data_IF_340793987838
#
_entry.id   IF_340793987838
#
_cell.length_a   1.000
_cell.length_b   1.000
_cell.length_c   1.000
_cell.angle_alpha   90.00
_cell.angle_beta   90.00
_cell.angle_gamma   90.00
#
_symmetry.space_group_name_H-M   'P 1'
#
loop_
_entity.id
_entity.type
_entity.pdbx_description
1 polymer ?
#
# COMPACT_ATOMS: atom_id res chain seq x y z
N UNK A 1 -6.19 -11.75 15.58
CA UNK A 1 -4.34 -11.01 14.90
C UNK A 1 -3.58 -11.72 15.65
N UNK A 2 -3.38 -11.78 16.94
CA UNK A 2 -2.21 -11.85 17.81
C UNK A 2 -1.38 -13.52 17.13
N UNK A 3 -2.14 -14.58 16.75
CA UNK A 3 -1.81 -15.97 15.95
C UNK A 3 -1.33 -15.51 14.73
N UNK A 4 -1.49 -14.56 13.76
CA UNK A 4 -0.94 -14.15 12.77
C UNK A 4 0.51 -13.46 12.73
N UNK A 5 0.65 -12.36 13.60
CA UNK A 5 1.83 -12.20 13.72
C UNK A 5 3.32 -13.01 13.62
N UNK A 6 2.59 -13.94 15.05
CA UNK A 6 3.52 -14.55 15.51
C UNK A 6 3.80 -15.83 14.59
N UNK A 7 2.80 -16.53 14.02
CA UNK A 7 3.24 -17.29 12.59
C UNK A 7 3.80 -16.37 11.30
N UNK A 8 3.97 -15.46 10.95
CA UNK A 8 4.87 -14.42 10.25
C UNK A 8 6.31 -14.22 10.74
N UNK A 9 6.30 -14.03 12.13
CA UNK A 9 7.56 -13.83 12.92
C UNK A 9 8.20 -15.08 13.00
N UNK A 10 7.88 -16.63 13.15
CA UNK A 10 8.27 -18.12 12.88
C UNK A 10 8.41 -18.04 11.80
N UNK A 11 8.06 -17.55 10.60
CA UNK A 11 8.23 -17.89 9.22
C UNK A 11 9.41 -16.89 8.72
N UNK A 12 9.78 -16.19 9.32
CA UNK A 12 10.49 -14.48 8.71
C UNK A 12 9.93 -14.08 7.65
N UNK A 13 8.51 -13.58 7.60
CA UNK A 13 7.84 -13.21 7.02
C UNK A 13 8.52 -10.95 7.11
N UNK A 14 8.78 -10.71 5.91
CA UNK A 14 8.75 -9.61 5.58
C UNK A 14 7.73 -8.69 5.65
N UNK A 15 7.62 -7.85 5.96
CA UNK A 15 6.17 -6.77 6.01
C UNK A 15 6.33 -5.67 6.64
N UNK A 16 5.57 -4.57 6.21
CA UNK A 16 4.82 -3.69 7.01
C UNK A 16 3.69 -3.21 7.43
N UNK A 17 2.98 -2.97 8.13
CA UNK A 17 1.32 -2.72 8.42
C UNK A 17 1.14 -1.27 7.93
N UNK A 18 0.65 -1.31 7.47
CA UNK A 18 -0.26 -0.25 6.66
C UNK A 18 -1.37 0.52 6.56
N UNK A 19 -2.29 1.49 5.50
CA UNK A 19 -3.59 1.81 5.54
C UNK A 19 -4.31 1.93 6.99
N UNK A 20 -5.81 0.90 7.10
CA UNK A 20 -6.25 1.90 7.91
C UNK A 20 -5.61 1.10 9.45
N UNK A 21 -5.20 -0.10 9.90
CA UNK A 21 -4.80 -0.49 11.30
C UNK A 21 -3.59 0.62 11.48
N UNK A 22 -3.06 0.96 10.33
CA UNK A 22 -1.78 1.53 10.76
C UNK A 22 -2.44 3.24 11.16
N UNK A 23 -3.22 3.65 10.49
CA UNK A 23 -4.13 4.99 10.85
C UNK A 23 -4.67 4.78 12.02
N UNK A 24 -5.07 3.72 12.54
CA UNK A 24 -5.32 3.71 14.00
C UNK A 24 -4.32 3.78 15.26
N UNK A 25 -3.65 2.86 15.02
CA UNK A 25 -2.10 3.16 15.90
C UNK A 25 -1.59 4.59 15.81
N UNK A 26 -1.74 5.47 14.92
CA UNK A 26 -0.95 6.78 14.97
C UNK A 26 -2.08 7.75 16.02
N UNK A 27 -3.38 7.59 15.65
CA UNK A 27 -4.40 7.93 16.28
C UNK A 27 -4.77 8.71 14.79
N UNK A 28 -4.77 8.81 13.94
CA UNK A 28 -5.08 9.27 12.89
C UNK A 28 -6.99 8.49 12.41
N UNK A 29 -7.02 7.81 12.63
CA UNK A 29 -8.63 6.65 12.59
C UNK A 29 -9.04 5.89 13.98
N UNK A 30 -10.20 5.97 13.54
CA UNK A 30 -11.07 5.10 14.97
C UNK A 30 -10.95 3.77 14.75
N UNK A 31 -11.09 3.12 14.13
CA UNK A 31 -11.64 1.91 13.53
C UNK A 31 -11.06 1.53 12.11
N UNK A 32 -10.35 -0.10 12.01
CA UNK A 32 -10.65 -0.64 10.49
C UNK A 32 -10.75 -2.41 11.23
N UNK A 33 -11.44 -2.84 9.88
CA UNK A 33 -11.32 -3.90 9.99
C UNK A 33 -10.71 -4.99 9.48
N UNK A 34 -10.44 -4.72 8.70
CA UNK A 34 -9.19 -5.30 7.41
C UNK A 34 -7.27 -5.21 8.42
N UNK A 35 -6.74 -5.86 7.99
CA UNK A 35 -5.30 -5.63 7.56
C UNK A 35 -4.96 -5.58 6.64
N UNK A 36 -4.01 -4.47 6.44
CA UNK A 36 -2.97 -4.42 5.12
C UNK A 36 -1.80 -4.66 5.31
N UNK A 37 -0.98 -5.26 4.89
CA UNK A 37 0.23 -5.36 4.83
C UNK A 37 0.69 -4.85 3.83
N UNK A 38 2.17 -4.16 3.43
CA UNK A 38 2.68 -4.10 2.07
C UNK A 38 3.91 -5.27 2.66
N UNK A 39 3.96 -6.23 1.52
CA UNK A 39 5.39 -7.69 1.61
C UNK A 39 6.04 -7.23 1.38
N UNK A 40 7.53 -7.55 0.93
CA UNK A 40 8.44 -7.40 -0.01
C UNK A 40 8.52 -8.03 -0.62
N UNK A 41 9.07 -7.63 -2.15
CA UNK A 41 8.32 -8.32 -3.56
C UNK A 41 9.88 -9.14 -3.41
N UNK A 42 10.24 -10.58 -3.05
CA UNK A 42 11.27 -11.16 -3.01
C UNK A 42 10.57 -12.70 -3.25
N UNK A 43 11.68 -13.62 -4.14
CA UNK A 43 11.24 -15.11 -4.04
C UNK A 43 11.42 -15.69 -2.62
N UNK A 44 12.34 -15.64 -2.09
CA UNK A 44 12.59 -16.45 -0.79
C UNK A 44 11.18 -15.67 0.47
N UNK A 45 11.01 -14.30 0.72
CA UNK A 45 9.74 -13.84 1.26
C UNK A 45 8.18 -14.24 0.75
N UNK A 46 8.67 -14.07 -0.80
CA UNK A 46 6.92 -15.12 -0.77
C UNK A 46 6.50 -16.60 -0.65
N UNK A 47 7.96 -17.22 -0.71
CA UNK A 47 7.99 -18.67 0.02
C UNK A 47 7.53 -18.63 1.45
N UNK A 48 7.99 -17.71 2.17
CA UNK A 48 7.62 -17.59 3.66
C UNK A 48 6.66 -17.41 3.79
N UNK A 49 5.52 -16.09 3.34
CA UNK A 49 4.69 -15.57 2.92
C UNK A 49 3.82 -17.18 2.92
N UNK A 50 4.17 -17.91 1.60
CA UNK A 50 2.90 -18.48 1.03
C UNK A 50 2.69 -20.04 2.36
N UNK A 51 3.74 -20.43 3.16
CA UNK A 51 3.61 -21.17 4.33
C UNK A 51 3.19 -20.58 5.20
N UNK A 52 3.58 -19.16 5.86
CA UNK A 52 2.25 -18.38 6.51
C UNK A 52 1.24 -18.82 6.63
N UNK A 53 0.54 -18.82 5.23
CA UNK A 53 -0.78 -18.36 4.79
C UNK A 53 -1.42 -19.95 5.30
N UNK A 54 -0.62 -20.98 4.69
CA UNK A 54 -1.09 -22.53 5.05
C UNK A 54 -1.11 -22.80 6.13
N UNK A 55 -0.21 -22.59 7.19
CA UNK A 55 -0.27 -22.69 8.55
C UNK A 55 -1.39 -22.00 9.07
N UNK A 56 -2.07 -20.86 9.08
CA UNK A 56 -3.12 -20.26 9.01
C UNK A 56 -4.48 -20.23 8.44
N UNK A 57 -4.36 -21.39 7.43
CA UNK A 57 -5.65 -22.05 7.03
C UNK A 57 -6.04 -21.10 6.04
N UNK A 58 -5.32 -20.06 5.54
CA UNK A 58 -5.89 -18.59 5.09
C UNK A 58 -6.58 -19.48 3.79
N UNK A 59 -7.70 -18.82 3.61
CA UNK A 59 -8.74 -18.73 2.26
C UNK A 59 -8.70 -17.46 1.13
N UNK A 60 -8.55 -17.68 0.14
CA UNK A 60 -8.65 -16.80 -0.64
C UNK A 60 -9.99 -16.33 -0.89
N UNK A 61 -9.97 -15.03 -0.78
CA UNK A 61 -10.99 -14.25 -0.65
C UNK A 61 -11.12 -12.68 -2.40
N UNK A 62 -11.57 -12.51 -2.85
CA UNK A 62 -12.15 -11.62 -3.72
C UNK A 62 -11.38 -11.91 -5.09
N UNK A 63 -10.85 -10.70 -5.87
CA UNK A 63 -10.15 -10.93 -7.16
C UNK A 63 -8.38 -10.85 -6.20
N UNK A 64 -8.02 -12.10 -6.16
CA UNK A 64 -6.62 -12.31 -5.98
C UNK A 64 -6.19 -13.43 -6.73
N UNK A 65 -4.62 -12.80 -7.33
CA UNK A 65 -3.86 -13.33 -8.90
C UNK A 65 -3.21 -14.31 -8.49
N UNK A 66 -2.67 -15.04 -9.00
CA UNK A 66 -1.40 -15.89 -8.70
C UNK A 66 -0.20 -15.04 -7.61
N UNK A 67 0.05 -15.58 -6.80
CA UNK A 67 1.39 -15.02 -5.61
C UNK A 67 2.48 -15.25 -5.92
N UNK A 68 3.14 -14.14 -7.40
CA UNK A 68 4.22 -14.27 -7.71
C UNK A 68 4.79 -13.24 -7.97
N UNK A 69 6.40 -13.12 -7.83
CA UNK A 69 7.37 -11.55 -7.26
C UNK A 69 6.99 -10.72 -9.12
N UNK A 70 5.89 -11.56 -9.99
CA UNK A 70 5.29 -10.29 -11.12
C UNK A 70 4.34 -9.70 -10.83
N UNK A 71 3.45 -10.26 -9.78
CA UNK A 71 2.07 -9.73 -9.82
C UNK A 71 2.47 -8.55 -8.54
N UNK A 72 3.12 -9.36 -7.16
CA UNK A 72 3.65 -8.09 -6.20
C UNK A 72 4.14 -7.09 -6.57
N UNK A 73 5.43 -7.61 -7.75
CA UNK A 73 6.12 -5.56 -8.32
C UNK A 73 5.09 -5.36 -9.13
N UNK A 74 4.03 -5.57 -10.00
CA UNK A 74 3.13 -5.00 -10.55
C UNK A 74 2.38 -4.35 -9.49
N UNK A 75 1.88 -4.38 -8.28
CA UNK A 75 0.85 -4.04 -7.74
C UNK A 75 -0.14 -4.49 -7.39
N UNK A 76 -0.82 -4.85 -7.56
CA UNK A 76 -1.78 -6.33 -7.54
C UNK A 76 -2.49 -6.10 -5.80
N UNK A 77 -3.07 -6.38 -5.75
CA UNK A 77 -3.75 -6.46 -4.34
C UNK A 77 -3.52 -8.09 -4.14
N UNK A 78 -3.69 -8.81 -2.75
CA UNK A 78 -3.92 -10.32 -2.94
C UNK A 78 -4.76 -10.16 -1.23
N UNK A 79 -6.04 -10.83 -1.42
CA UNK A 79 -7.02 -10.73 -0.57
C UNK A 79 -7.15 -11.91 0.47
N UNK A 80 -7.15 -12.31 1.39
CA UNK A 80 -7.31 -13.68 2.15
C UNK A 80 -8.10 -13.27 3.24
N UNK A 81 -9.08 -14.42 4.04
CA UNK A 81 -9.44 -14.87 4.85
C UNK A 81 -8.71 -15.43 5.51
N UNK A 82 -8.43 -14.92 7.23
CA UNK A 82 -7.65 -16.07 7.84
C UNK A 82 -8.41 -16.31 9.05
N UNK A 83 -8.86 -17.47 9.33
CA UNK A 83 -9.90 -17.89 10.43
C UNK A 83 -9.21 -17.60 11.72
N UNK A 84 -9.53 -17.01 12.51
CA UNK A 84 -9.51 -16.85 14.08
C UNK A 84 -10.23 -17.60 15.17
N UNK A 85 -9.44 -17.58 16.21
CA UNK A 85 -10.29 -18.98 17.10
C UNK A 85 -11.03 -17.88 17.94
N UNK A 86 -12.11 -18.22 17.86
CA UNK A 86 -12.79 -17.65 19.06
C UNK A 86 -13.90 -16.06 18.47
N UNK A 87 -13.32 -16.05 17.15
CA UNK A 87 -14.26 -14.73 16.39
C UNK A 87 -14.20 -14.58 14.77
N UNK A 88 -14.54 -13.57 14.57
CA UNK A 88 -15.03 -13.51 13.18
C UNK A 88 -13.61 -13.63 12.15
N UNK A 89 -13.63 -14.35 11.00
CA UNK A 89 -12.41 -14.42 10.45
C UNK A 89 -11.26 -13.22 10.15
N UNK A 90 -10.51 -12.52 10.01
CA UNK A 90 -10.01 -11.64 9.56
C UNK A 90 -9.78 -11.79 7.94
N UNK A 91 -10.01 -10.18 7.70
CA UNK A 91 -9.56 -10.16 6.17
C UNK A 91 -8.13 -9.13 6.53
N UNK A 92 -7.28 -10.37 5.37
CA UNK A 92 -6.17 -9.73 5.29
C UNK A 92 -5.93 -8.86 3.63
N UNK A 93 -5.37 -7.80 3.27
CA UNK A 93 -5.22 -7.47 2.14
C UNK A 93 -3.32 -7.34 2.06
N UNK A 94 -2.75 -7.64 1.21
CA UNK A 94 -1.56 -8.03 0.62
C UNK A 94 -1.47 -6.91 -0.11
N UNK A 95 -0.57 -5.77 -0.19
CA UNK A 95 0.39 -5.06 -1.36
C UNK A 95 1.97 -5.33 -1.54
N UNK A 96 2.05 -5.47 -2.91
CA UNK A 96 3.79 -5.72 -3.36
C UNK A 96 4.67 -4.21 -3.37
N UNK A 97 3.71 -3.52 -3.85
CA UNK A 97 4.05 -2.35 -4.24
C UNK A 97 2.63 -1.38 -3.85
N UNK A 98 3.04 -0.31 -3.08
CA UNK A 98 2.15 0.46 -2.53
C UNK A 98 2.13 1.44 -3.68
N UNK A 99 1.25 2.60 -3.91
CA UNK A 99 1.21 3.59 -4.93
C UNK A 99 2.39 4.62 -3.88
N UNK A 100 2.66 5.75 -5.19
CA UNK A 100 3.33 6.88 -4.13
C UNK A 100 4.72 6.71 -3.51
N UNK A 101 4.68 5.76 -2.39
CA UNK A 101 6.29 5.33 -1.87
C UNK A 101 7.28 4.60 -2.97
N UNK A 102 8.63 4.58 -2.18
CA UNK A 102 9.71 4.10 -2.97
C UNK A 102 9.58 2.71 -2.27
N UNK A 103 10.71 1.94 -2.79
CA UNK A 103 10.79 0.36 -2.39
C UNK A 103 10.63 0.00 -1.17
N UNK A 104 10.52 -0.86 -0.70
CA UNK A 104 10.37 -1.64 0.67
C UNK A 104 11.42 -1.25 1.45
N UNK A 105 12.44 -1.80 1.29
CA UNK A 105 13.80 -1.54 2.27
C UNK A 105 13.74 -0.15 2.92
N UNK A 106 13.85 1.16 1.99
CA UNK A 106 13.96 1.91 2.42
C UNK A 106 12.93 2.57 3.81
N UNK A 107 11.49 2.02 2.74
CA UNK A 107 10.11 2.10 3.91
C UNK A 107 10.44 1.54 5.10
N UNK A 108 10.75 0.02 5.31
CA UNK A 108 11.10 -0.32 5.99
C UNK A 108 12.53 0.18 7.53
N UNK A 109 13.44 1.07 6.43
CA UNK A 109 13.86 1.47 7.55
C UNK A 109 13.52 2.96 7.30
N UNK A 110 12.50 3.53 7.52
CA UNK A 110 11.44 4.36 8.28
C UNK A 110 10.79 4.03 9.12
N UNK A 111 10.28 2.90 9.34
CA UNK A 111 9.73 1.98 10.46
C UNK A 111 9.50 1.98 11.73
N UNK A 112 8.11 2.53 11.98
CA UNK A 112 8.38 2.68 13.39
C UNK A 112 8.23 1.43 14.01
N UNK A 113 8.79 0.64 14.78
CA UNK A 113 8.22 -0.16 16.33
C UNK A 113 7.25 -0.38 16.75
N UNK A 114 6.17 -0.35 16.72
CA UNK A 114 5.02 -0.02 17.82
C UNK A 114 4.41 -1.50 18.30
N UNK A 115 4.72 -1.27 19.75
CA UNK A 115 4.18 -2.55 20.66
C UNK A 115 2.57 -2.15 20.47
N UNK A 116 1.54 -3.44 20.50
CA UNK A 116 0.37 -3.62 20.26
C UNK A 116 -0.51 -5.08 20.64
N UNK A 117 -1.45 -5.32 21.10
CA UNK A 117 -2.26 -6.48 21.96
C UNK A 117 -1.68 -7.56 20.64
N UNK A 118 -0.73 -7.45 19.77
CA UNK A 118 -0.70 -8.41 18.44
C UNK A 118 0.71 -9.27 18.63
N UNK A 119 1.60 -8.18 19.22
CA UNK A 119 3.24 -8.67 19.59
C UNK A 119 3.69 -6.63 19.01
N UNK A 120 5.18 -6.42 18.87
CA UNK A 120 6.02 -5.60 18.15
C UNK A 120 6.09 -5.47 16.60
N UNK A 121 4.83 -4.17 16.36
CA UNK A 121 4.66 -4.67 14.70
C UNK A 121 5.67 -3.27 13.47
N UNK A 122 6.50 -3.45 13.25
CA UNK A 122 6.92 -3.04 12.10
C UNK A 122 5.63 -2.24 11.16
N UNK A 123 5.41 -0.32 11.57
CA UNK A 123 4.39 -0.18 10.78
C UNK A 123 5.27 1.42 10.28
N UNK A 124 4.59 1.22 8.62
CA UNK A 124 4.99 2.27 7.92
C UNK A 124 5.12 3.79 8.37
N UNK A 125 5.94 4.63 8.57
CA UNK A 125 5.90 5.77 8.93
C UNK A 125 4.82 6.80 8.48
N UNK A 126 4.14 7.95 9.28
CA UNK A 126 3.14 8.60 8.95
C UNK A 126 3.19 9.57 7.52
N UNK A 127 4.53 9.42 7.34
CA UNK A 127 4.46 10.45 5.86
C UNK A 127 4.68 9.42 4.51
N UNK A 128 4.66 8.34 4.61
CA UNK A 128 4.62 6.96 3.92
C UNK A 128 3.12 6.65 3.94
N UNK A 129 2.35 6.56 5.20
CA UNK A 129 1.26 5.99 5.08
C UNK A 129 0.29 7.32 4.72
N UNK A 130 0.43 8.76 4.62
CA UNK A 130 -0.59 9.74 4.40
C UNK A 130 -0.32 9.45 2.85
N UNK A 131 1.25 9.31 1.87
CA UNK A 131 1.02 9.43 0.25
C UNK A 131 0.09 7.61 -0.08
N UNK A 132 0.55 6.97 0.55
CA UNK A 132 -0.37 5.48 0.34
C UNK A 132 -1.77 5.76 0.59
N UNK A 133 -2.19 6.52 1.41
CA UNK A 133 -3.59 6.86 1.78
C UNK A 133 -4.06 8.18 0.98
N UNK A 134 -3.58 8.71 -0.19
CA UNK A 134 -4.32 9.47 -1.65
C UNK A 134 -4.66 8.80 -2.52
N UNK A 135 -5.74 7.89 -2.18
CA UNK A 135 -6.55 7.15 -3.02
C UNK A 135 -7.88 7.76 -3.69
N UNK A 136 -8.62 7.04 -4.23
CA UNK A 136 -9.94 7.57 -4.83
C UNK A 136 -11.22 7.67 -3.86
N UNK A 137 -10.87 7.86 -2.59
CA UNK A 137 -12.16 7.30 -1.31
C UNK A 137 -12.06 8.42 -0.89
N UNK A 138 -12.86 9.56 -1.31
CA UNK A 138 -13.20 10.94 0.07
C UNK A 138 -12.60 10.44 1.33
N UNK A 139 -13.40 9.65 2.02
CA UNK A 139 -12.82 9.83 3.28
C UNK A 139 -11.31 9.36 3.85
N UNK A 140 -10.71 8.75 3.16
CA UNK A 140 -9.05 8.94 3.20
C UNK A 140 -8.66 10.08 3.26
N UNK A 141 -9.12 11.49 2.88
CA UNK A 141 -8.29 12.57 3.22
C UNK A 141 -8.83 13.45 4.35
N UNK A 142 -9.54 13.25 5.32
CA UNK A 142 -9.99 13.78 6.29
C UNK A 142 -8.76 12.47 7.07
N UNK A 143 -8.71 11.26 6.78
CA UNK A 143 -7.66 10.47 8.10
C UNK A 143 -6.32 11.55 7.23
N UNK A 144 -6.15 11.56 5.85
CA UNK A 144 -4.71 12.29 5.94
C UNK A 144 -4.58 13.63 6.57
N UNK A 145 -5.46 13.84 6.84
CA UNK A 145 -4.94 15.24 7.22
C UNK A 145 -5.08 15.39 8.97
N UNK A 146 -5.65 14.32 9.55
CA UNK A 146 -5.65 13.59 11.11
C UNK A 146 -3.99 13.61 11.13
N UNK A 147 -3.68 12.58 10.26
CA UNK A 147 -2.46 11.70 10.41
C UNK A 147 -1.14 13.37 10.17
N UNK A 148 -1.11 14.38 9.17
CA UNK A 148 -0.63 14.97 8.94
C UNK A 148 -0.10 15.78 10.34
N UNK A 149 -1.65 16.65 11.40
CA UNK A 149 -1.32 17.10 12.35
C UNK A 149 -0.32 16.02 13.83
N UNK A 150 -1.25 15.32 13.13
CA UNK A 150 -0.51 14.06 14.68
C UNK A 150 1.06 14.22 14.44
N UNK A 151 1.84 13.94 12.95
CA UNK A 151 3.26 14.32 12.79
C UNK A 151 3.95 15.63 13.08
N UNK A 152 3.46 16.35 12.30
CA UNK A 152 3.69 18.04 13.41
C UNK A 152 3.35 18.37 14.28
N UNK A 153 2.19 17.52 15.47
CA UNK A 153 1.94 17.56 16.62
C UNK A 153 3.54 17.20 17.36
N UNK A 154 4.06 15.82 17.04
CA UNK A 154 5.32 14.97 17.94
C UNK A 154 6.69 16.29 17.84
N UNK A 155 6.50 17.20 17.43
CA UNK A 155 7.59 18.40 17.00
C UNK A 155 7.06 19.54 17.95
N UNK A 156 7.70 20.42 19.34
CA UNK A 156 6.94 21.96 19.53
C UNK A 156 8.06 22.38 19.03
N UNK A 157 9.18 22.31 17.91
CA UNK A 157 9.21 23.38 16.81
C UNK A 157 9.73 22.90 15.79
N UNK A 158 8.58 22.51 14.51
CA UNK A 158 8.36 21.64 13.54
C UNK A 158 9.16 22.27 12.85
N UNK A 159 10.61 21.95 11.91
CA UNK A 159 10.84 22.66 10.89
C UNK A 159 9.98 23.04 9.65
N UNK A 160 10.78 24.09 9.13
CA UNK A 160 9.73 24.87 7.90
C UNK A 160 9.71 23.80 6.79
N UNK A 161 9.96 22.59 6.43
CA UNK A 161 9.85 21.62 5.87
C UNK A 161 9.06 20.95 6.05
N UNK A 162 8.48 20.36 7.94
CA UNK A 162 7.55 19.43 8.30
C UNK A 162 6.60 20.55 8.01
N UNK A 163 6.81 21.67 8.13
CA UNK A 163 5.43 22.49 8.18
C UNK A 163 5.16 22.84 6.75
N UNK A 164 5.43 22.94 5.68
CA UNK A 164 5.02 22.70 4.43
C UNK A 164 4.39 21.42 4.25
N UNK A 165 5.47 20.65 4.61
CA UNK A 165 4.65 18.95 4.33
C UNK A 165 3.40 18.67 4.71
N UNK A 166 2.96 19.55 6.77
CA UNK A 166 1.82 19.33 6.99
C UNK A 166 0.83 20.36 6.10
N UNK A 167 0.87 21.38 6.21
CA UNK A 167 -0.08 22.39 5.28
C UNK A 167 -0.30 21.73 3.79
N UNK A 168 0.62 21.10 3.42
CA UNK A 168 0.10 20.48 1.98
C UNK A 168 -0.56 19.00 2.20
N UNK A 169 -0.99 18.24 3.27
CA UNK A 169 -1.42 17.11 3.30
C UNK A 169 -2.74 17.61 3.96
N UNK A 170 -3.15 18.95 4.44
CA UNK A 170 -4.26 19.34 5.46
C UNK A 170 -5.24 19.69 4.18
N UNK A 171 -6.64 18.68 3.66
CA UNK A 171 -7.88 19.01 3.23
C UNK A 171 -9.01 19.45 3.51
N UNK A 172 -8.85 20.00 5.05
CA UNK A 172 -10.35 21.15 5.24
C UNK A 172 -9.45 21.93 5.86
N UNK A 173 -10.25 23.45 5.76
CA UNK A 173 -10.16 24.52 5.63
C UNK A 173 -9.78 24.98 7.36
N UNK A 174 -10.59 24.40 8.25
CA UNK A 174 -10.17 24.77 9.63
C UNK A 174 -9.22 23.65 10.08
N UNK A 175 -8.71 22.82 9.93
CA UNK A 175 -7.45 21.71 9.97
C UNK A 175 -6.30 23.23 9.61
N UNK A 176 -6.40 23.01 8.49
CA UNK A 176 -5.66 23.92 7.94
C UNK A 176 -5.07 25.55 8.90
N UNK A 177 -6.19 26.00 8.85
CA UNK A 177 -6.19 27.01 9.90
C UNK A 177 -5.66 26.96 11.09
N UNK A 178 -6.07 25.72 11.83
CA UNK A 178 -5.19 25.35 13.14
C UNK A 178 -4.00 25.03 13.31
N UNK A 179 -3.63 24.61 12.29
CA UNK A 179 -2.08 24.60 12.02
C UNK A 179 -1.44 25.54 11.88
N UNK A 180 -1.47 26.76 10.82
CA UNK A 180 -1.39 27.32 11.05
C UNK A 180 -1.40 28.76 12.18
N UNK A 181 -2.39 28.32 12.76
CA UNK A 181 -2.54 29.48 14.50
C UNK A 181 -1.02 28.65 15.31
N UNK A 182 -1.47 27.08 15.34
CA UNK A 182 -0.35 26.59 15.79
C UNK A 182 1.11 26.87 15.96
N UNK A 183 1.20 27.28 14.59
CA UNK A 183 2.57 27.37 14.26
C UNK A 183 3.08 28.68 14.60
N UNK A 184 1.81 29.53 15.12
CA UNK A 184 2.37 31.28 15.09
C UNK A 184 2.68 32.20 13.71
N UNK A 185 3.55 33.37 13.89
CA UNK A 185 4.12 33.99 13.13
C UNK A 185 5.13 34.01 12.89
N UNK A 186 5.68 32.39 12.96
CA UNK A 186 6.93 31.51 12.02
C UNK A 186 7.05 32.49 11.02
N UNK A 187 8.69 32.28 10.09
CA UNK A 187 8.73 32.54 8.92
C UNK A 187 8.13 31.81 7.83
N UNK A 188 7.21 32.24 6.74
CA UNK A 188 6.24 31.24 5.97
C UNK A 188 7.47 29.94 5.41
N UNK A 189 6.83 29.05 5.13
CA UNK A 189 8.00 28.09 4.39
C UNK A 189 7.99 28.28 3.17
N UNK A 190 9.23 27.64 2.80
CA UNK A 190 9.13 27.35 1.37
C UNK A 190 8.34 26.24 0.88
N UNK A 191 7.40 26.71 -0.44
CA UNK A 191 6.67 25.08 -0.79
C UNK A 191 5.55 25.58 -0.66
N UNK A 192 5.39 26.42 0.31
CA UNK A 192 3.97 26.75 1.48
C UNK A 192 2.46 26.43 0.27
N UNK A 193 1.59 25.66 0.46
CA UNK A 193 0.31 25.86 -0.47
C UNK A 193 0.04 27.26 -0.61
N UNK A 194 -0.62 27.74 -2.25
CA UNK A 194 -1.38 28.89 -1.98
C UNK A 194 -2.38 29.02 -1.51
N UNK A 195 -3.43 28.40 -0.78
CA UNK A 195 -4.48 28.44 0.00
C UNK A 195 -4.00 28.75 1.06
N UNK A 196 -2.75 28.06 1.88
CA UNK A 196 -2.00 27.97 2.89
C UNK A 196 -1.51 29.45 3.27
N UNK A 197 -0.92 30.30 1.89
CA UNK A 197 -0.42 31.43 1.97
C UNK A 197 -1.31 32.61 2.41
N UNK A 198 -2.84 32.43 1.89
CA UNK A 198 -3.89 33.29 1.68
C UNK A 198 -4.27 33.53 3.25
N UNK A 199 -4.21 32.45 4.21
CA UNK A 199 -4.87 32.30 5.54
C UNK A 199 -3.81 32.66 6.03
N UNK A 200 -2.19 32.24 5.87
CA UNK A 200 -0.71 32.84 7.15
C UNK A 200 -1.08 34.32 6.84
N UNK A 201 -1.64 35.05 5.67
CA UNK A 201 -1.59 36.20 5.47
C UNK A 201 -2.25 37.18 6.44
N UNK A 202 -3.61 36.82 6.61
CA UNK A 202 -4.59 36.72 7.05
C UNK A 202 -4.48 36.55 9.07
N UNK A 203 -3.98 35.53 9.27
CA UNK A 203 -3.32 35.81 10.56
C UNK A 203 -2.03 36.76 10.93
N UNK A 204 -1.52 36.66 9.94
CA UNK A 204 -0.24 38.00 10.26
C UNK A 204 -0.28 39.25 10.32
N UNK A 205 -2.08 39.36 9.79
CA UNK A 205 -2.70 40.82 9.68
C UNK A 205 -3.28 40.95 11.06
N UNK A 206 -3.02 40.24 12.04
CA UNK A 206 -3.74 40.13 13.24
C UNK A 206 -5.42 39.68 13.26
N UNK A 207 -6.24 39.35 12.21
CA UNK A 207 -7.37 39.16 11.52
C UNK A 207 -7.86 37.80 11.64
N UNK A 208 -9.17 37.11 12.27
CA UNK A 208 -9.65 35.91 12.00
C UNK A 208 -10.05 35.77 10.47
N UNK A 209 -10.21 34.59 9.88
CA UNK A 209 -10.77 34.41 8.74
C UNK A 209 -12.25 34.56 8.93
N UNK A 210 -12.58 35.29 7.85
CA UNK A 210 -14.28 35.05 7.35
C UNK A 210 -14.61 34.30 6.25
N UNK A 211 -16.16 34.32 6.48
CA UNK A 211 -16.49 33.21 5.47
C UNK A 211 -16.15 33.02 4.00
N UNK A 212 -15.89 34.25 3.51
CA UNK A 212 -15.55 35.05 2.01
C UNK A 212 -14.07 34.40 1.94
N UNK A 213 -13.13 34.46 2.66
CA UNK A 213 -11.69 34.25 3.02
C UNK A 213 -11.86 32.42 2.90
N UNK A 214 -12.60 31.59 3.42
CA UNK A 214 -12.55 30.28 4.03
C UNK A 214 -13.61 29.45 2.83
N UNK A 215 -14.29 30.44 1.93
CA UNK A 215 -15.24 29.47 0.93
C UNK A 215 -14.25 29.22 -0.46
N UNK A 216 -13.49 30.05 -0.66
CA UNK A 216 -12.56 30.13 -1.80
C UNK A 216 -11.39 29.11 -0.78
N UNK A 217 -10.67 29.43 -0.28
CA UNK A 217 -9.95 28.11 0.42
C UNK A 217 -10.47 26.75 0.22
N UNK A 218 -11.39 26.70 0.83
CA UNK A 218 -12.16 25.15 1.03
C UNK A 218 -12.33 24.80 -0.36
N UNK A 219 -13.01 25.20 -1.44
CA UNK A 219 -13.11 25.33 -2.68
C UNK A 219 -11.80 24.72 -3.51
N UNK A 220 -10.55 25.26 -2.69
CA UNK A 220 -9.23 24.91 -3.68
C UNK A 220 -8.51 23.57 -2.80
N UNK A 221 -9.29 23.55 -1.89
CA UNK A 221 -8.55 21.89 -1.16
C UNK A 221 -9.31 20.60 -1.45
N UNK A 222 -10.81 21.21 -1.51
CA UNK A 222 -11.84 20.33 -2.27
C UNK A 222 -11.16 20.01 -3.96
N UNK A 223 -10.41 20.68 -5.00
CA UNK A 223 -10.24 20.30 -5.98
C UNK A 223 -8.79 19.81 -6.10
N UNK A 224 -8.25 20.21 -5.05
CA UNK A 224 -6.66 19.26 -4.99
C UNK A 224 -6.97 18.19 -4.55
N UNK A 225 -7.85 17.50 -3.65
CA UNK A 225 -8.50 16.22 -3.16
C UNK A 225 -9.22 15.38 -4.58
N UNK A 226 -9.44 15.97 -5.49
CA UNK A 226 -10.68 15.55 -6.51
C UNK A 226 -9.11 15.15 -7.56
N UNK A 227 -8.16 15.80 -7.51
CA UNK A 227 -6.90 16.21 -8.31
C UNK A 227 -6.39 14.61 -7.72
N UNK A 228 -6.11 14.31 -6.60
CA UNK A 228 -5.47 13.24 -6.10
C UNK A 228 -5.91 11.75 -6.55
N UNK A 229 -7.30 12.22 -6.06
CA UNK A 229 -8.00 10.79 -5.94
C UNK A 229 -7.70 10.49 -7.62
N UNK A 230 -8.39 11.65 -8.65
CA UNK A 230 -8.39 10.79 -9.87
C UNK A 230 -6.75 9.99 -10.46
N UNK A 231 -5.58 10.79 -9.27
CA UNK A 231 -4.74 10.23 -9.78
C UNK A 231 -4.58 8.66 -9.15
N UNK A 232 -5.32 8.47 -7.51
CA UNK A 232 -5.71 7.57 -7.50
C UNK A 232 -6.25 6.34 -8.41
N UNK A 233 -7.33 6.77 -9.09
CA UNK A 233 -8.33 6.46 -10.15
C UNK A 233 -6.75 5.31 -11.01
N UNK A 234 -6.28 6.55 -11.95
CA UNK A 234 -5.61 6.80 -12.80
C UNK A 234 -4.35 5.13 -12.63
N UNK A 235 -4.06 5.12 -11.17
CA UNK A 235 -3.23 3.98 -10.63
C UNK A 235 -3.54 2.58 -10.90
N UNK A 236 -4.89 2.54 -10.33
CA UNK A 236 -5.93 1.50 -10.07
C UNK A 236 -6.48 0.65 -11.64
N UNK A 237 -6.70 1.72 -12.60
CA UNK A 237 -7.41 0.86 -13.85
C UNK A 237 -6.38 -0.15 -14.25
N UNK A 238 -5.22 -0.09 -14.95
CA UNK A 238 -4.51 -0.75 -15.06
C UNK A 238 -4.59 -1.78 -14.83
N UNK A 239 -4.36 -1.74 -13.12
CA UNK A 239 -4.51 -3.30 -12.52
C UNK A 239 -5.86 -3.96 -12.55
N UNK A 240 -6.70 -3.09 -12.12
CA UNK A 240 -7.89 -4.18 -12.39
C UNK A 240 -8.51 -4.13 -13.85
N UNK A 241 -8.11 -3.69 -14.79
CA UNK A 241 -8.54 -4.61 -15.93
C UNK A 241 -7.48 -5.88 -15.98
N UNK A 242 -6.16 -5.68 -15.65
CA UNK A 242 -5.64 -7.17 -15.77
C UNK A 242 -6.47 -8.19 -14.95
N UNK A 243 -6.51 -7.88 -13.67
CA UNK A 243 -7.34 -8.86 -12.97
C UNK A 243 -8.65 -9.28 -13.77
N UNK A 244 -9.47 -8.38 -14.23
CA UNK A 244 -10.73 -8.56 -14.64
C UNK A 244 -10.33 -9.95 -16.21
N UNK A 245 -9.22 -9.73 -16.81
CA UNK A 245 -8.45 -10.07 -17.81
C UNK A 245 -8.20 -11.85 -17.48
N UNK A 246 -7.29 -11.61 -16.39
CA UNK A 246 -7.22 -13.07 -15.65
C UNK A 246 -8.51 -13.34 -14.85
N UNK A 247 -9.40 -12.92 -14.72
CA UNK A 247 -10.52 -13.41 -14.15
C UNK A 247 -11.46 -14.09 -15.34
N UNK A 248 -11.64 -13.65 -16.67
CA UNK A 248 -12.10 -14.16 -17.48
C UNK A 248 -11.47 -15.14 -18.21
N UNK A 249 -10.05 -15.40 -18.39
CA UNK A 249 -9.11 -16.96 -18.10
C UNK A 249 -8.70 -17.46 -17.43
N UNK A 250 -9.25 -17.88 -16.17
CA UNK A 250 -9.60 -18.67 -15.59
C UNK A 250 -8.08 -18.89 -14.44
N UNK A 251 -7.09 -17.26 -14.43
CA UNK A 251 -5.85 -17.53 -13.89
C UNK A 251 -5.92 -16.92 -12.46
N UNK A 252 -7.21 -16.36 -12.21
CA UNK A 252 -7.09 -16.05 -10.70
C UNK A 252 -7.05 -17.33 -9.72
N UNK A 253 -6.89 -17.26 -8.82
CA UNK A 253 -6.68 -17.95 -7.74
C UNK A 253 -8.40 -18.07 -6.70
N UNK A 254 -9.06 -19.11 -6.76
CA UNK A 254 -10.41 -20.11 -6.93
C UNK A 254 -10.70 -18.92 -5.27
N UNK A 255 -12.21 -18.70 -5.27
CA UNK A 255 -12.36 -18.01 -4.15
C UNK A 255 -12.50 -18.96 -3.25
N UNK A 256 -12.71 -19.00 -1.89
CA UNK A 256 -12.75 -19.90 -1.41
C UNK A 256 -11.80 -21.04 -0.90
N UNK A 257 -10.95 -21.21 -2.01
CA UNK A 257 -9.53 -22.01 -1.58
C UNK A 257 -8.75 -21.63 -0.67
N UNK A 258 -8.53 -23.01 0.10
CA UNK A 258 -7.55 -23.12 1.05
C UNK A 258 -6.01 -22.84 0.83
N UNK A 259 -5.23 -21.92 0.72
CA UNK A 259 -4.23 -21.79 0.45
C UNK A 259 -3.05 -22.76 1.02
N UNK A 260 -2.23 -23.99 -0.49
CA UNK A 260 -1.85 -24.98 -0.64
C UNK A 260 -2.92 -26.59 -0.54
N UNK A 261 -4.02 -26.39 -0.35
CA UNK A 261 -4.75 -27.33 -0.92
C UNK A 261 -5.03 -27.64 -2.40
N UNK A 262 -5.26 -29.20 -2.54
CA UNK A 262 -5.26 -29.57 -4.17
C UNK A 262 -5.51 -28.62 -5.30
N UNK A 263 -6.87 -28.07 -4.66
CA UNK A 263 -7.52 -26.98 -5.46
C UNK A 263 -6.51 -25.65 -5.47
N UNK A 264 -5.63 -24.98 -5.10
CA UNK A 264 -4.50 -24.59 -5.74
C UNK A 264 -2.92 -25.26 -5.25
N UNK A 265 -2.65 -25.46 -6.26
CA UNK A 265 -1.14 -26.01 -6.25
C UNK A 265 0.01 -25.36 -6.47
N UNK A 266 0.84 -25.74 -5.91
CA UNK A 266 2.18 -24.74 -5.43
C UNK A 266 2.97 -24.23 -7.06
N UNK A 267 2.28 -25.15 -8.22
CA UNK A 267 2.61 -24.84 -9.45
C UNK A 267 1.56 -23.77 -10.00
N UNK A 268 0.68 -23.13 -9.51
CA UNK A 268 -0.72 -22.03 -10.05
C UNK A 268 -0.10 -20.88 -9.12
N UNK A 269 1.03 -20.68 -8.05
CA UNK A 269 1.16 -19.98 -7.07
C UNK A 269 2.76 -19.33 -7.35
N UNK A 270 3.85 -20.03 -7.82
CA UNK A 270 4.79 -19.75 -8.13
C UNK A 270 5.46 -19.55 -9.54
N UNK A 271 4.28 -19.82 -10.56
CA UNK A 271 4.14 -19.45 -12.10
C UNK A 271 5.51 -20.45 -12.77
N UNK A 272 5.17 -21.53 -13.08
CA UNK A 272 5.95 -22.40 -13.95
C UNK A 272 7.07 -21.38 -14.73
N UNK A 273 8.05 -21.13 -14.69
CA UNK A 273 8.88 -20.37 -15.68
C UNK A 273 9.23 -21.75 -17.33
N UNK A 274 8.32 -21.78 -18.14
CA UNK A 274 8.73 -22.55 -18.99
C UNK A 274 7.82 -22.38 -20.05
N UNK A 275 8.15 -21.45 -21.28
CA UNK A 275 7.59 -21.59 -22.49
C UNK A 275 8.13 -23.42 -23.75
N UNK A 276 7.48 -24.11 -23.09
CA UNK A 276 7.50 -25.17 -23.70
C UNK A 276 6.27 -25.79 -24.16
N UNK A 277 6.40 -25.90 -25.58
CA UNK A 277 4.86 -26.09 -26.21
C UNK A 277 4.71 -25.00 -27.73
N UNK A 278 5.66 -24.92 -28.58
CA UNK A 278 5.52 -25.04 -30.27
C UNK A 278 5.57 -25.88 -30.24
N UNK A 279 5.04 -26.58 -30.95
CA UNK A 279 5.27 -27.95 -32.06
C UNK A 279 6.11 -27.81 -33.09
N UNK A 280 7.36 -28.55 -33.39
CA UNK A 280 7.29 -28.82 -34.88
C UNK A 280 7.36 -30.46 -34.86
N UNK A 281 6.19 -31.09 -35.76
CA UNK A 281 6.07 -32.34 -36.33
C UNK A 281 7.12 -32.88 -37.11
N UNK A 282 7.65 -33.66 -37.32
CA UNK A 282 8.40 -34.59 -38.10
C UNK A 282 8.68 -34.13 -39.93
N UNK A 283 9.65 -34.22 -40.47
CA UNK A 283 10.08 -34.65 -41.17
C UNK A 283 11.13 -35.55 -41.13
N UNK A 284 11.19 -36.78 -41.97
CA UNK A 284 11.87 -38.13 -42.38
C UNK A 284 13.15 -37.56 -43.31
N UNK A 285 13.83 -38.27 -43.26
CA UNK A 285 15.13 -37.83 -44.23
C UNK A 285 16.51 -38.21 -43.88
N UNK A 286 16.90 -39.90 -44.05
CA UNK A 286 18.11 -40.35 -44.26
C UNK A 286 19.18 -39.85 -44.42
N UNK A 287 20.21 -40.41 -43.57
CA UNK A 287 21.81 -41.01 -43.42
C UNK A 287 21.88 -40.88 -44.84
N UNK A 288 23.41 -40.11 -45.33
CA UNK A 288 24.34 -41.15 -45.57
C UNK A 288 25.47 -40.88 -44.82
N UNK A 289 26.75 -42.05 -44.47
CA UNK A 289 27.74 -41.77 -44.21
C UNK A 289 28.66 -41.40 -45.29
N UNK A 290 29.70 -40.73 -44.91
CA UNK A 290 31.24 -41.06 -44.98
C UNK A 290 32.20 -39.50 -44.52
N UNK A 291 33.48 -40.06 -44.34
CA UNK A 291 35.00 -39.53 -44.70
C UNK A 291 35.13 -38.53 -43.72
N UNK A 292 35.95 -38.51 -42.64
CA UNK A 292 37.47 -38.55 -42.50
C UNK A 292 38.26 -37.52 -42.75
N UNK A 293 38.72 -36.82 -42.41
CA UNK A 293 40.45 -36.39 -42.27
C UNK A 293 40.51 -34.74 -41.37
N UNK A 294 40.97 -34.81 -40.23
CA UNK A 294 42.43 -34.41 -40.48
C UNK A 294 42.67 -32.91 -40.20
N UNK A 295 42.62 -32.47 -39.09
CA UNK A 295 43.24 -31.04 -38.59
C UNK A 295 44.11 -30.30 -39.62
N UNK A 296 44.61 -29.31 -39.28
CA UNK A 296 44.85 -28.42 -37.76
C UNK A 296 43.71 -27.12 -38.10
#
# INVERSE_FOLDING_TARGET
MRSLFRVFKARGVQYLLISGQASVLYGGAFFSQDLDLWIRPTASNISALLGALRCLRARVHKLTPPLTLRNLRWGHGFHFLVPLRGGPDLYLDLLGQPPRVGSFGPALGRAERMATPWGVIPVVCIEDLVEIKKTNRPSDYEVITRLAMIRLGREAAPSPRLLAWALRNAFRVEDLWAMIERCGRRAVPAGMPAVARALWRILSAGREPLERDLLPASRRLAREALRLQERGRAYWIPRLRELRRMRAEGLLLPEGAVVGSAAAPEGRYLGSSSPAGWTRSARSGRTPTGHTHREP
#
